data_IF_622593812563
#
_entry.id   IF_622593812563
#
_cell.length_a   1.000
_cell.length_b   1.000
_cell.length_c   1.000
_cell.angle_alpha   90.00
_cell.angle_beta   90.00
_cell.angle_gamma   90.00
#
_symmetry.space_group_name_H-M   'P 1'
#
loop_
_entity.id
_entity.type
_entity.pdbx_description
1 polymer ?
#
# COMPACT_ATOMS: atom_id res chain seq x y z
N UNK A 1 9.45 -6.20 -21.61
CA UNK A 1 8.52 -6.00 -20.17
C UNK A 1 9.20 -6.17 -18.82
N UNK A 2 10.98 -7.26 -18.57
CA UNK A 2 11.52 -6.92 -17.25
C UNK A 2 11.71 -5.52 -17.19
N UNK A 3 12.49 -4.96 -18.32
CA UNK A 3 13.54 -3.63 -18.43
C UNK A 3 12.23 -2.89 -18.03
N UNK A 4 10.38 -2.06 -17.95
CA UNK A 4 10.26 -1.44 -17.44
C UNK A 4 9.61 -1.74 -15.48
N UNK A 5 9.71 -2.57 -15.52
CA UNK A 5 9.61 -2.94 -13.74
C UNK A 5 10.68 -2.25 -13.10
N UNK A 6 11.78 -2.49 -13.48
CA UNK A 6 13.19 -2.49 -13.09
C UNK A 6 13.14 -0.70 -12.76
N UNK A 7 12.97 0.08 -13.74
CA UNK A 7 12.55 1.34 -13.92
C UNK A 7 11.59 2.11 -13.01
N UNK A 8 10.59 1.57 -12.90
CA UNK A 8 9.34 1.93 -11.92
C UNK A 8 9.83 1.61 -10.01
N UNK A 9 10.64 0.74 -10.44
CA UNK A 9 11.30 0.45 -8.70
C UNK A 9 12.19 1.19 -8.41
N UNK A 10 13.17 2.01 -9.00
CA UNK A 10 14.37 2.96 -8.62
C UNK A 10 13.72 3.98 -8.56
N UNK A 11 12.29 4.40 -9.08
CA UNK A 11 11.00 5.64 -8.76
C UNK A 11 10.94 5.69 -7.15
N UNK A 12 9.77 4.18 -6.77
CA UNK A 12 9.64 3.93 -5.53
C UNK A 12 10.03 4.63 -4.67
N UNK A 13 11.59 3.99 -4.30
CA UNK A 13 12.68 3.76 -3.51
C UNK A 13 13.43 4.86 -3.79
N UNK A 14 13.31 5.87 -5.06
CA UNK A 14 13.89 7.11 -4.40
C UNK A 14 13.24 8.16 -4.34
N UNK A 15 11.91 7.72 -3.74
CA UNK A 15 11.19 8.66 -3.24
C UNK A 15 11.87 9.31 -1.90
N UNK A 16 12.64 10.57 -1.70
CA UNK A 16 12.67 11.40 -0.35
C UNK A 16 11.59 11.65 0.56
N UNK A 17 11.87 11.04 1.72
CA UNK A 17 10.65 11.53 2.62
C UNK A 17 10.87 13.24 2.48
N UNK A 18 10.22 13.85 1.39
CA UNK A 18 9.77 15.22 1.66
C UNK A 18 8.45 15.27 2.35
N UNK A 19 7.94 16.32 2.83
CA UNK A 19 6.75 17.07 3.21
C UNK A 19 5.70 16.56 1.96
N UNK A 20 5.01 15.26 2.23
CA UNK A 20 3.88 14.77 1.08
C UNK A 20 2.59 15.93 1.87
N UNK A 21 1.90 16.51 0.71
CA UNK A 21 0.77 17.43 0.41
C UNK A 21 -0.09 16.70 0.30
N UNK A 22 -0.87 16.24 1.08
CA UNK A 22 -1.86 15.46 1.37
C UNK A 22 -2.75 15.61 2.47
N UNK A 23 -3.81 15.02 2.20
CA UNK A 23 -4.77 15.07 3.95
C UNK A 23 -4.16 13.80 4.59
N UNK A 24 -3.38 13.00 4.62
CA UNK A 24 -2.55 12.02 5.40
C UNK A 24 -1.82 12.65 6.04
N UNK A 25 -1.67 14.18 6.17
CA UNK A 25 -0.64 15.21 7.51
C UNK A 25 -1.47 15.34 8.50
N UNK A 26 -2.74 14.40 8.91
CA UNK A 26 -2.93 14.94 9.93
C UNK A 26 -1.69 14.88 10.95
N UNK A 27 -1.80 15.60 11.93
CA UNK A 27 -0.68 15.37 13.38
C UNK A 27 -0.88 13.78 13.83
N UNK A 28 -2.23 13.38 14.11
CA UNK A 28 -2.63 12.31 14.70
C UNK A 28 -1.75 11.18 14.01
N UNK A 29 -2.23 11.31 12.79
CA UNK A 29 -1.23 10.01 12.25
C UNK A 29 0.42 10.03 12.45
N UNK A 30 1.19 10.66 12.86
CA UNK A 30 2.43 11.03 13.22
C UNK A 30 3.12 10.30 14.29
N UNK A 31 1.86 10.42 15.54
CA UNK A 31 2.06 10.08 16.69
C UNK A 31 1.38 8.72 16.36
N UNK A 32 0.88 7.96 15.67
CA UNK A 32 0.37 6.34 15.26
C UNK A 32 1.83 6.21 14.69
N UNK A 33 2.37 6.91 14.05
CA UNK A 33 3.64 5.36 13.69
C UNK A 33 4.32 6.24 14.23
N UNK A 34 4.83 6.90 14.90
CA UNK A 34 5.66 6.86 16.05
C UNK A 34 5.29 5.99 17.18
N UNK A 35 4.60 5.66 17.58
CA UNK A 35 4.08 4.52 18.37
C UNK A 35 4.14 2.83 17.96
N UNK A 36 3.80 2.97 16.62
CA UNK A 36 4.11 1.77 16.19
C UNK A 36 5.27 1.41 15.21
N UNK A 37 6.35 2.44 15.57
CA UNK A 37 7.95 2.49 15.03
C UNK A 37 8.66 1.83 16.30
N UNK A 38 7.70 2.05 18.09
CA UNK A 38 8.64 1.28 19.21
C UNK A 38 7.53 0.48 19.46
N UNK A 39 6.62 -0.10 19.15
CA UNK A 39 5.63 -0.79 20.00
C UNK A 39 6.44 -2.68 19.44
N UNK A 40 6.98 -3.56 20.41
CA UNK A 40 6.88 -4.92 20.35
C UNK A 40 6.09 -5.84 20.35
N UNK A 41 5.10 -5.47 20.60
CA UNK A 41 3.42 -6.11 20.91
C UNK A 41 2.63 -5.87 19.69
N UNK A 42 2.57 -7.78 19.52
CA UNK A 42 1.92 -7.80 18.10
C UNK A 42 0.27 -7.21 18.56
N UNK A 43 -0.61 -7.28 19.37
CA UNK A 43 -1.57 -6.94 19.34
C UNK A 43 -1.53 -5.36 19.38
N UNK A 44 -0.97 -5.00 20.34
CA UNK A 44 -0.55 -3.04 20.25
C UNK A 44 -0.79 -2.84 18.52
N UNK A 45 0.58 -3.26 18.12
CA UNK A 45 1.12 -2.69 16.18
C UNK A 45 -0.59 -3.26 15.47
N UNK A 46 -1.13 -4.60 15.73
CA UNK A 46 -2.37 -4.53 15.08
C UNK A 46 -3.25 -3.32 15.60
N UNK A 47 -3.71 -2.71 16.57
CA UNK A 47 -4.58 -1.92 16.86
C UNK A 47 -4.02 -0.61 16.52
N UNK A 48 -2.92 -0.31 16.32
CA UNK A 48 -2.45 0.78 15.81
C UNK A 48 -2.53 1.17 14.00
N UNK A 49 -2.68 -0.46 13.44
CA UNK A 49 -2.50 -0.35 12.31
C UNK A 49 -4.11 -0.12 12.10
N UNK A 50 -5.07 -0.62 12.57
CA UNK A 50 -6.42 -0.29 12.83
C UNK A 50 -6.69 1.41 12.72
N UNK A 51 -5.82 1.53 14.13
CA UNK A 51 -6.59 3.54 13.90
C UNK A 51 -5.47 4.10 12.96
N UNK A 52 -4.96 3.68 12.33
CA UNK A 52 -4.18 4.54 11.01
C UNK A 52 -5.11 4.11 9.66
N UNK A 53 -5.41 2.97 9.47
CA UNK A 53 -6.66 2.65 8.45
C UNK A 53 -7.66 3.81 8.68
N UNK A 54 -8.18 3.86 10.03
CA UNK A 54 -9.18 4.51 10.49
C UNK A 54 -9.38 5.76 9.73
N UNK A 55 -8.02 6.63 9.81
CA UNK A 55 -7.89 7.68 9.20
C UNK A 55 -7.99 7.83 8.04
N UNK A 56 -7.04 6.77 7.11
CA UNK A 56 -6.88 6.58 5.99
C UNK A 56 -8.38 6.52 4.82
N UNK A 57 -9.23 5.62 5.48
CA UNK A 57 -10.80 5.24 5.15
C UNK A 57 -11.39 6.60 4.81
N UNK A 58 -11.45 8.02 5.45
CA UNK A 58 -12.30 9.03 5.45
C UNK A 58 -11.97 9.78 4.38
N UNK A 59 -12.27 10.17 3.41
CA UNK A 59 -12.10 11.24 2.91
C UNK A 59 -12.02 12.76 3.23
N UNK A 60 -11.05 13.76 2.57
CA UNK A 60 -10.85 14.98 3.04
C UNK A 60 -12.66 15.42 3.51
N UNK A 61 -12.48 16.17 3.88
CA UNK A 61 -14.09 17.07 5.24
C UNK A 61 -14.53 17.44 3.80
N UNK A 62 -14.18 18.22 3.10
CA UNK A 62 -14.94 18.71 1.55
C UNK A 62 -14.97 18.35 0.66
N UNK A 63 -14.35 17.26 0.67
CA UNK A 63 -14.92 15.74 -0.59
C UNK A 63 -16.08 14.51 0.28
N UNK A 64 -16.48 14.77 1.73
CA UNK A 64 -16.89 13.84 2.20
C UNK A 64 -18.21 13.28 2.10
N UNK A 65 -19.32 13.95 0.62
CA UNK A 65 -19.68 13.72 -0.06
C UNK A 65 -19.56 12.86 -0.97
N UNK A 66 -18.51 12.44 -1.02
CA UNK A 66 -18.25 11.34 -2.17
C UNK A 66 -17.83 9.74 -1.46
N UNK A 67 -18.04 9.97 -0.08
CA UNK A 67 -17.69 8.87 0.84
C UNK A 67 -18.10 7.56 0.38
N UNK A 68 -19.94 7.89 0.10
CA UNK A 68 -20.47 6.38 -0.16
C UNK A 68 -20.02 6.24 -1.67
N UNK A 69 -19.39 6.54 -2.28
CA UNK A 69 -18.76 6.11 -4.19
C UNK A 69 -18.21 5.40 -3.58
N UNK A 70 -17.05 5.66 -2.68
CA UNK A 70 -15.63 5.02 -2.12
C UNK A 70 -16.14 3.65 -1.41
N UNK A 71 -17.06 3.53 -0.54
CA UNK A 71 -17.52 3.08 0.68
C UNK A 71 -18.42 1.61 -1.13
N UNK A 72 -18.88 1.90 -1.48
CA UNK A 72 -19.16 1.11 -2.76
C UNK A 72 -18.64 0.14 -3.57
N UNK A 73 -17.17 1.22 -3.50
CA UNK A 73 -15.79 0.25 -4.23
C UNK A 73 -15.41 -0.70 -3.26
N UNK A 74 -15.82 -0.05 -2.28
CA UNK A 74 -15.42 -0.94 -0.77
C UNK A 74 -15.92 -2.27 -0.57
N UNK A 75 -17.18 -2.22 -0.56
CA UNK A 75 -18.36 -3.29 -0.78
C UNK A 75 -17.88 -4.10 -2.07
N UNK A 76 -17.57 -3.97 -3.06
CA UNK A 76 -17.32 -3.67 -4.77
C UNK A 76 -16.56 -5.35 -4.05
N UNK A 77 -15.05 -4.93 -3.91
CA UNK A 77 -13.80 -5.54 -3.33
C UNK A 77 -14.14 -6.85 -2.23
N UNK A 78 -15.06 -6.43 -1.01
CA UNK A 78 -15.16 -7.53 -0.24
C UNK A 78 -15.97 -8.55 -0.87
N UNK A 79 -16.75 -7.96 -2.35
CA UNK A 79 -18.07 -9.67 -2.64
C UNK A 79 -17.79 -9.51 -3.84
N UNK A 80 -15.96 -9.49 -4.19
CA UNK A 80 -15.13 -10.38 -5.43
C UNK A 80 -15.73 -9.75 -6.71
N UNK A 81 -16.25 -8.06 -6.55
CA UNK A 81 -16.08 -7.46 -7.89
C UNK A 81 -15.47 -6.86 -8.46
N UNK A 82 -14.74 -6.88 -8.60
CA UNK A 82 -12.73 -6.04 -9.06
C UNK A 82 -13.14 -5.33 -9.87
N UNK A 83 -14.38 -5.29 -11.06
CA UNK A 83 -14.07 -4.38 -12.19
C UNK A 83 -15.20 -3.22 -11.68
N UNK A 84 -16.15 -3.28 -10.97
CA UNK A 84 -17.13 -2.78 -9.82
C UNK A 84 -16.06 -1.95 -9.13
N UNK A 85 -15.38 -1.96 -8.25
CA UNK A 85 -14.52 -1.32 -7.64
C UNK A 85 -13.51 -0.44 -8.50
N UNK A 86 -13.31 -0.97 -9.24
CA UNK A 86 -12.05 -0.02 -10.19
C UNK A 86 -13.05 0.79 -10.83
N UNK A 87 -14.27 0.76 -11.00
CA UNK A 87 -15.18 1.78 -11.42
C UNK A 87 -15.68 2.91 -10.74
N UNK A 88 -15.68 2.61 -8.81
CA UNK A 88 -15.91 3.67 -7.45
C UNK A 88 -14.77 4.23 -7.67
N UNK A 89 -13.67 3.42 -7.14
CA UNK A 89 -12.43 4.22 -7.03
C UNK A 89 -11.47 5.26 -8.18
N UNK A 90 -11.76 4.82 -9.13
CA UNK A 90 -11.89 5.93 -10.28
C UNK A 90 -12.49 6.96 -10.10
N UNK A 91 -13.90 6.94 -10.44
CA UNK A 91 -14.75 7.87 -10.25
C UNK A 91 -14.20 8.86 -8.49
N UNK A 92 -13.81 8.41 -7.55
CA UNK A 92 -13.37 8.76 -6.26
C UNK A 92 -12.07 9.44 -6.46
N UNK A 93 -11.02 8.99 -7.25
CA UNK A 93 -9.85 9.33 -7.85
C UNK A 93 -9.72 11.08 -8.54
N UNK A 94 -10.42 10.81 -9.28
CA UNK A 94 -10.93 11.46 -10.55
C UNK A 94 -11.14 12.70 -9.72
N UNK A 95 -12.08 13.02 -8.58
CA UNK A 95 -12.71 13.72 -7.65
C UNK A 95 -11.69 14.27 -6.93
N UNK A 96 -10.67 13.79 -5.99
CA UNK A 96 -9.64 13.65 -5.34
C UNK A 96 -8.59 12.80 -5.43
N UNK A 97 -7.87 13.27 -6.59
CA UNK A 97 -6.42 12.84 -6.77
C UNK A 97 -5.60 12.79 -5.34
N UNK A 98 -5.50 13.55 -4.48
CA UNK A 98 -4.54 13.53 -3.35
C UNK A 98 -5.37 12.63 -2.37
N UNK A 99 -5.90 11.73 -2.61
CA UNK A 99 -6.38 10.26 -1.15
C UNK A 99 -5.92 9.32 -1.73
N UNK A 100 -4.64 9.13 -1.18
CA UNK A 100 -4.08 7.97 -1.13
C UNK A 100 -4.57 6.76 -1.02
N UNK A 101 -5.51 6.49 -0.04
CA UNK A 101 -6.50 5.04 0.00
C UNK A 101 -6.72 4.89 -1.48
N UNK A 102 -7.54 5.76 -2.02
CA UNK A 102 -7.99 5.60 -3.24
C UNK A 102 -7.72 5.08 -4.10
N UNK A 103 -6.71 5.03 -4.28
CA UNK A 103 -5.29 4.65 -5.52
C UNK A 103 -5.17 3.37 -4.58
N UNK A 104 -4.94 3.49 -3.75
CA UNK A 104 -4.59 1.87 -3.08
C UNK A 104 -5.67 0.90 -3.09
N UNK A 105 -6.70 1.34 -3.12
CA UNK A 105 -7.91 0.42 -3.52
C UNK A 105 -8.19 0.17 -4.33
N UNK A 106 -7.93 1.19 -5.34
CA UNK A 106 -8.10 0.46 -6.99
C UNK A 106 -6.59 -0.51 -7.14
N UNK A 107 -5.83 -0.33 -7.02
CA UNK A 107 -4.54 -1.56 -7.09
C UNK A 107 -4.68 -2.75 -6.46
N UNK A 108 -5.28 -2.61 -5.28
CA UNK A 108 -6.09 -3.60 -5.21
C UNK A 108 -7.21 -4.49 -6.04
N UNK A 109 -8.24 -4.00 -6.57
CA UNK A 109 -8.64 -4.06 -7.12
C UNK A 109 -7.98 -4.82 -8.83
N UNK A 110 -6.93 -3.50 -9.28
CA UNK A 110 -6.43 -4.48 -10.28
C UNK A 110 -5.28 -5.61 -10.09
N UNK A 111 -5.52 -6.19 -9.16
CA UNK A 111 -4.06 -7.13 -8.48
C UNK A 111 -5.31 -8.25 -8.40
N UNK A 112 -6.55 -8.20 -8.07
CA UNK A 112 -7.32 -8.71 -8.35
C UNK A 112 -7.98 -9.78 -9.57
N UNK A 113 -7.82 -8.49 -10.59
CA UNK A 113 -8.17 -8.51 -12.10
C UNK A 113 -6.48 -9.18 -13.13
N UNK A 114 -4.80 -9.88 -11.97
CA UNK A 114 -4.03 -9.70 -12.67
C UNK A 114 -3.47 -8.69 -13.70
N UNK A 115 -4.39 -7.75 -13.19
CA UNK A 115 -3.27 -6.18 -14.08
C UNK A 115 -2.30 -5.48 -13.15
N UNK A 116 -1.19 -6.71 -13.01
CA UNK A 116 0.07 -6.20 -11.83
C UNK A 116 0.40 -5.01 -12.55
N UNK A 117 0.27 -4.37 -14.00
CA UNK A 117 1.16 -3.44 -14.67
C UNK A 117 0.21 -2.14 -13.96
N UNK A 118 -1.10 -1.75 -14.27
CA UNK A 118 -1.74 -0.82 -13.85
C UNK A 118 -1.89 -1.15 -11.91
N UNK A 119 -1.93 -2.16 -11.39
CA UNK A 119 -1.89 -2.06 -9.61
C UNK A 119 -0.54 -1.24 -9.30
N UNK A 120 0.58 -1.50 -9.99
CA UNK A 120 1.86 -1.38 -9.52
C UNK A 120 2.22 0.52 -9.86
N UNK A 121 1.07 0.81 -10.75
CA UNK A 121 0.93 2.19 -11.44
C UNK A 121 0.26 3.39 -9.80
N UNK A 122 -0.84 2.41 -9.64
CA UNK A 122 -1.15 2.58 -8.38
C UNK A 122 -0.84 2.96 -7.15
N UNK A 123 -0.55 1.67 -6.95
CA UNK A 123 1.05 1.57 -5.19
C UNK A 123 1.86 2.62 -5.53
N UNK A 124 2.57 3.33 -6.82
CA UNK A 124 3.28 4.41 -6.83
C UNK A 124 2.46 5.56 -6.33
N UNK A 125 1.61 5.56 -6.79
CA UNK A 125 0.71 7.01 -6.95
C UNK A 125 0.48 7.50 -5.17
N UNK A 126 0.00 6.15 -5.02
CA UNK A 126 -0.21 5.81 -3.25
C UNK A 126 0.97 6.05 -2.13
N UNK A 127 1.77 5.61 -2.71
CA UNK A 127 3.60 5.72 -1.89
C UNK A 127 4.20 7.50 -2.00
N UNK A 128 3.56 8.25 -3.24
CA UNK A 128 4.00 9.44 -3.82
C UNK A 128 3.26 9.98 -2.78
N UNK A 129 1.49 9.90 -2.50
CA UNK A 129 0.85 10.79 -1.06
C UNK A 129 0.97 10.32 0.30
N UNK A 130 1.72 9.65 0.20
CA UNK A 130 2.16 8.43 1.50
C UNK A 130 3.10 7.41 1.37
N UNK A 131 4.32 7.49 1.93
CA UNK A 131 5.34 6.86 1.56
C UNK A 131 5.40 6.01 3.15
N UNK A 132 4.51 5.52 3.78
CA UNK A 132 4.34 4.99 4.88
C UNK A 132 3.37 4.51 4.60
N UNK A 133 2.49 4.25 3.81
CA UNK A 133 1.30 3.67 3.69
C UNK A 133 1.87 2.25 3.38
N UNK A 134 1.58 1.28 4.57
CA UNK A 134 1.81 -0.27 4.50
C UNK A 134 0.92 -1.10 3.65
N UNK A 135 -0.11 -0.74 3.53
CA UNK A 135 -0.77 -1.67 2.50
C UNK A 135 -0.43 -1.78 1.18
N UNK A 136 0.00 -0.19 0.54
CA UNK A 136 0.76 0.02 -0.41
C UNK A 136 2.08 -0.91 -0.81
N UNK A 137 2.91 -0.71 0.59
CA UNK A 137 4.00 -1.48 0.77
C UNK A 137 3.92 -3.13 0.09
N UNK A 138 3.03 -3.87 1.49
CA UNK A 138 2.20 -4.92 1.16
C UNK A 138 1.82 -5.62 -0.25
N UNK A 139 1.34 -4.59 -0.90
CA UNK A 139 0.20 -5.04 -2.48
C UNK A 139 1.99 -5.14 -3.78
N UNK A 140 3.02 -4.54 -3.36
CA UNK A 140 4.32 -4.44 -3.53
C UNK A 140 4.57 -5.64 -3.76
N UNK A 141 5.28 -5.89 -2.31
CA UNK A 141 5.73 -7.02 -2.30
C UNK A 141 5.21 -8.37 -3.03
N UNK A 142 3.96 -8.43 -2.79
CA UNK A 142 2.76 -9.52 -3.21
C UNK A 142 3.03 -9.73 -4.95
N UNK A 143 2.79 -8.43 -5.48
CA UNK A 143 3.53 -8.19 -7.03
C UNK A 143 4.59 -8.69 -7.24
N UNK A 144 5.66 -8.49 -6.58
CA UNK A 144 6.60 -8.87 -7.49
C UNK A 144 6.80 -10.67 -7.13
N UNK A 145 6.38 -11.00 -5.67
CA UNK A 145 6.43 -12.31 -5.25
C UNK A 145 5.84 -13.33 -6.43
N UNK A 146 4.48 -12.88 -6.54
CA UNK A 146 3.99 -13.13 -7.86
C UNK A 146 4.34 -13.25 -9.62
N UNK A 147 5.48 -12.46 -9.88
CA UNK A 147 6.23 -11.87 -10.88
C UNK A 147 7.53 -12.99 -10.31
N UNK A 148 7.82 -13.72 -9.49
CA UNK A 148 8.84 -14.13 -9.35
C UNK A 148 10.02 -12.95 -9.47
N UNK A 149 9.86 -11.53 -8.78
CA UNK A 149 10.76 -10.59 -8.96
C UNK A 149 11.42 -11.13 -7.31
N UNK A 150 11.74 -11.80 -6.57
CA UNK A 150 12.14 -11.83 -5.27
C UNK A 150 12.87 -10.70 -4.67
N UNK A 151 14.27 -10.75 -5.31
CA UNK A 151 14.62 -9.21 -4.41
C UNK A 151 14.26 -7.75 -4.32
N UNK A 152 13.44 -7.44 -5.30
CA UNK A 152 12.00 -6.61 -5.00
C UNK A 152 10.65 -7.09 -4.39
N UNK A 153 10.45 -8.13 -4.68
CA UNK A 153 9.82 -8.62 -2.72
C UNK A 153 10.47 -8.15 -1.66
N UNK A 154 11.69 -8.80 -1.18
CA UNK A 154 12.52 -8.79 -0.23
C UNK A 154 12.36 -6.90 0.22
N UNK A 155 13.12 -6.23 -0.60
CA UNK A 155 12.97 -4.77 -0.39
C UNK A 155 11.69 -4.01 -0.10
N UNK A 156 10.41 -4.44 -0.82
CA UNK A 156 9.16 -3.67 -0.37
C UNK A 156 9.23 -4.28 1.34
N UNK A 157 9.30 -5.70 1.72
CA UNK A 157 9.18 -6.33 2.90
C UNK A 157 10.22 -4.74 3.94
N UNK A 158 11.09 -4.91 3.22
CA UNK A 158 12.59 -4.07 4.16
C UNK A 158 11.89 -2.75 4.72
N UNK A 159 11.11 -2.47 3.52
CA UNK A 159 10.61 -0.83 3.49
C UNK A 159 9.29 -1.04 5.02
N UNK A 160 8.56 -1.53 5.09
CA UNK A 160 7.71 -2.36 6.49
C UNK A 160 8.50 -3.16 7.34
N UNK A 161 9.22 -3.62 7.36
CA UNK A 161 10.06 -3.15 8.75
C UNK A 161 10.42 -2.19 9.14
N UNK A 162 11.30 -1.04 8.32
CA UNK A 162 11.54 0.20 8.75
C UNK A 162 10.16 0.85 9.71
N UNK A 163 8.91 0.68 9.06
CA UNK A 163 7.65 1.25 9.83
C UNK A 163 7.41 0.51 11.40
N UNK A 164 7.91 -0.88 11.46
CA UNK A 164 7.55 -1.99 12.14
C UNK A 164 8.91 -2.81 12.56
N UNK A 165 9.66 -2.43 13.10
CA UNK A 165 11.26 -2.78 13.42
C UNK A 165 10.87 -4.25 14.18
N UNK A 166 10.12 -4.24 14.83
CA UNK A 166 9.71 -5.20 15.78
C UNK A 166 8.86 -6.89 15.33
N UNK A 167 8.67 -6.16 14.04
CA UNK A 167 7.28 -6.99 13.84
C UNK A 167 8.05 -8.32 13.65
N UNK A 168 7.60 -9.71 13.93
CA UNK A 168 8.38 -10.72 13.98
C UNK A 168 7.64 -11.63 12.65
N UNK A 169 6.49 -11.57 12.26
CA UNK A 169 5.75 -11.61 11.03
C UNK A 169 6.39 -11.13 9.33
N UNK A 170 7.18 -10.01 9.63
CA UNK A 170 7.53 -9.21 8.50
C UNK A 170 8.88 -10.03 8.68
N UNK A 171 9.93 -10.20 9.48
CA UNK A 171 11.18 -10.86 9.63
C UNK A 171 10.55 -12.12 8.98
N UNK A 172 10.16 -13.22 9.45
CA UNK A 172 9.83 -14.16 8.72
C UNK A 172 9.63 -14.42 7.08
N UNK A 173 8.79 -13.39 6.90
CA UNK A 173 8.11 -13.20 5.44
C UNK A 173 9.64 -12.98 4.50
N UNK A 174 10.32 -12.27 4.77
CA UNK A 174 11.71 -11.73 4.34
C UNK A 174 12.58 -13.17 4.12
N UNK A 175 12.25 -13.71 5.23
CA UNK A 175 13.08 -15.08 5.00
C UNK A 175 12.60 -16.46 4.30
N UNK A 176 11.42 -16.00 4.06
CA UNK A 176 10.80 -17.21 3.15
C UNK A 176 10.67 -16.64 1.73
N UNK A 177 11.00 -15.37 1.25
CA UNK A 177 11.08 -14.50 0.07
C UNK A 177 12.80 -14.87 0.07
N UNK A 178 13.40 -15.01 0.78
CA UNK A 178 15.10 -15.47 0.26
C UNK A 178 14.99 -16.51 -0.33
N UNK A 179 14.04 -17.22 0.51
CA UNK A 179 14.38 -18.88 0.38
C UNK A 179 13.36 -19.45 -1.17
N UNK A 180 12.81 -18.85 -1.28
CA UNK A 180 11.83 -18.59 -2.56
C UNK A 180 13.08 -18.18 -3.90
N UNK A 181 13.58 -17.14 -3.79
CA UNK A 181 14.74 -16.67 -4.51
C UNK A 181 15.64 -18.09 -4.69
N UNK A 182 16.45 -18.24 -3.82
CA UNK A 182 18.07 -19.42 -3.98
C UNK A 182 17.15 -20.65 -4.81
N UNK A 183 15.66 -20.58 -4.54
CA UNK A 183 14.88 -22.69 -4.75
C UNK A 183 14.91 -22.02 -6.76
N UNK A 184 14.51 -20.61 -6.82
CA UNK A 184 14.17 -20.33 -8.11
C UNK A 184 15.66 -20.35 -9.26
N UNK A 185 16.49 -20.52 -7.74
CA UNK A 185 18.39 -19.92 -8.57
C UNK A 185 18.51 -18.53 -9.21
N UNK A 186 17.83 -17.66 -8.63
CA UNK A 186 17.84 -16.32 -9.01
C UNK A 186 18.80 -15.50 -7.89
#
# INVERSE_FOLDING_TARGET
>A
MRLMIHTLMLLVLAVSWGPVRGDQTKPELDDLFNALQRSDDLVEMTELQNQIWFHWYELPEQSAKLQPIFDQGMQALHFGQPQVAITQFSRTIEAVPTFAEGWNRRATAFFMVGDYQASLTDIQQTLILEPRHFGALGGLSMIFENTKQFDQAIQAEQLLLKLMPQNGLIKERIEQLKAKSREAGI
#
